data_IF_834315764159
#
_entry.id   IF_834315764159
#
_cell.length_a   1.000
_cell.length_b   1.000
_cell.length_c   1.000
_cell.angle_alpha   90.00
_cell.angle_beta   90.00
_cell.angle_gamma   90.00
#
_symmetry.space_group_name_H-M   'P 1'
#
loop_
_entity.id
_entity.type
_entity.pdbx_description
1 polymer ?
#
# COMPACT_ATOMS: atom_id res chain seq x y z
N UNK A 1 -21.11 -7.93 -6.19
CA UNK A 1 -22.01 -7.57 -5.07
C UNK A 1 -22.69 -8.56 -5.39
N UNK A 2 -23.22 -9.19 -4.25
CA UNK A 2 -24.38 -10.21 -4.17
C UNK A 2 -26.03 -9.32 -4.14
N UNK A 3 -27.07 -9.18 -5.33
CA UNK A 3 -27.54 -8.45 -5.43
C UNK A 3 -29.28 -8.62 -4.52
N UNK A 4 -29.00 -9.57 -3.94
CA UNK A 4 -30.31 -9.81 -2.65
C UNK A 4 -29.61 -9.13 -1.34
N UNK A 5 -28.18 -9.11 -0.84
CA UNK A 5 -27.84 -9.05 0.13
C UNK A 5 -27.53 -7.41 0.25
N UNK A 6 -26.36 -7.31 -1.08
CA UNK A 6 -25.85 -5.86 -0.72
C UNK A 6 -24.77 -6.06 -0.20
N UNK A 7 -24.22 -7.78 -0.07
CA UNK A 7 -22.59 -7.70 0.74
C UNK A 7 -21.98 -7.87 -0.77
N UNK A 8 -20.26 -7.06 -0.63
CA UNK A 8 -19.26 -7.60 -1.66
C UNK A 8 -18.48 -8.67 -1.29
N UNK A 9 -18.14 -9.55 -1.71
CA UNK A 9 -16.94 -10.60 -1.55
C UNK A 9 -15.57 -10.03 -2.40
N UNK A 10 -14.54 -9.20 -1.08
CA UNK A 10 -13.67 -8.92 -2.19
C UNK A 10 -11.86 -9.65 -1.85
N UNK A 11 -11.83 -10.93 -1.44
CA UNK A 11 -11.06 -11.70 -1.29
C UNK A 11 -9.76 -10.67 -0.45
N UNK A 12 -8.57 -10.86 -1.63
CA UNK A 12 -7.50 -9.84 -0.88
C UNK A 12 -7.40 -8.77 -1.87
N UNK A 13 -8.56 -8.33 -2.72
CA UNK A 13 -8.66 -7.18 -3.61
C UNK A 13 -8.29 -5.77 -2.54
N UNK A 14 -8.21 -5.54 -1.34
CA UNK A 14 -8.34 -4.57 -0.46
C UNK A 14 -7.62 -4.92 0.90
N UNK A 15 -6.46 -4.44 1.21
CA UNK A 15 -5.24 -5.38 2.82
C UNK A 15 -5.37 -3.82 3.85
N UNK A 16 -5.89 -3.63 3.87
CA UNK A 16 -6.36 -2.36 5.24
C UNK A 16 -4.84 -1.83 5.07
N UNK A 17 -4.37 -1.28 6.36
CA UNK A 17 -2.62 -0.51 6.63
C UNK A 17 -1.79 -1.82 6.73
N UNK A 18 -2.35 -3.42 7.02
CA UNK A 18 -1.64 -4.12 7.38
C UNK A 18 -1.98 -5.90 7.24
N UNK A 19 -1.45 -6.76 6.68
CA UNK A 19 -1.92 -7.92 6.81
C UNK A 19 -1.87 -8.09 7.95
N UNK A 20 -2.67 -8.88 8.59
CA UNK A 20 -2.92 -9.62 9.97
C UNK A 20 -2.70 -11.27 10.49
N UNK A 21 -1.70 -11.53 11.19
CA UNK A 21 -1.92 -12.97 12.00
C UNK A 21 -3.37 -13.13 12.26
N UNK A 22 -3.34 -14.48 13.12
CA UNK A 22 -4.83 -15.00 13.20
C UNK A 22 -5.60 -14.54 14.37
N UNK A 23 -4.22 -13.99 15.53
CA UNK A 23 -4.14 -13.54 16.37
C UNK A 23 -5.14 -11.11 16.18
N UNK A 24 -4.99 -11.24 14.82
CA UNK A 24 -5.08 -9.67 14.65
C UNK A 24 -3.66 -9.09 14.39
N UNK A 25 -2.78 -9.08 15.44
CA UNK A 25 -1.00 -8.52 15.45
C UNK A 25 -0.62 -8.20 13.71
N UNK A 26 -0.10 -7.10 13.64
CA UNK A 26 0.45 -6.54 12.18
C UNK A 26 1.58 -7.99 12.07
N UNK A 27 1.01 -8.44 10.93
CA UNK A 27 2.06 -9.84 10.37
C UNK A 27 3.01 -9.04 9.30
N UNK A 28 2.75 -8.70 8.27
CA UNK A 28 3.65 -8.08 7.24
C UNK A 28 2.66 -6.77 6.86
N UNK A 29 3.58 -5.91 5.71
CA UNK A 29 2.55 -4.41 5.35
C UNK A 29 1.62 -5.25 3.73
N UNK A 30 0.65 -4.31 3.48
CA UNK A 30 0.12 -4.43 2.32
C UNK A 30 0.68 -4.61 1.24
N UNK A 31 0.30 -5.73 0.51
CA UNK A 31 1.32 -6.35 -0.83
C UNK A 31 0.51 -5.62 -1.72
N UNK A 32 -0.12 -4.82 -2.44
CA UNK A 32 -0.46 -4.43 -3.48
C UNK A 32 0.88 -3.81 -4.47
N UNK A 33 0.01 -3.45 -5.79
CA UNK A 33 1.52 -3.79 -6.35
C UNK A 33 1.64 -2.36 -7.42
N UNK A 34 -0.10 -2.52 -8.46
CA UNK A 34 -0.46 -1.13 -8.97
C UNK A 34 -1.06 -0.07 -8.47
N UNK A 35 -0.68 1.01 -7.76
CA UNK A 35 -1.32 1.69 -7.13
C UNK A 35 -2.44 2.37 -7.15
N UNK A 36 -2.44 2.56 -9.01
CA UNK A 36 -3.71 3.48 -9.01
C UNK A 36 -5.04 2.28 -9.26
N UNK A 37 -4.52 1.26 -9.64
CA UNK A 37 -5.48 0.33 -9.99
C UNK A 37 -6.32 -0.32 -9.03
N UNK A 38 -5.54 -0.71 -7.71
CA UNK A 38 -6.18 -0.76 -6.38
C UNK A 38 -6.27 0.43 -5.73
N UNK A 39 -6.36 1.73 -5.85
CA UNK A 39 -7.07 2.80 -5.46
C UNK A 39 -8.39 2.96 -6.45
N UNK A 40 -8.65 2.84 -6.94
CA UNK A 40 -9.73 2.63 -8.51
C UNK A 40 -10.35 1.54 -7.69
N UNK A 41 -10.03 0.33 -7.50
CA UNK A 41 -10.30 -1.10 -6.79
C UNK A 41 -11.61 -0.98 -5.49
N UNK A 42 -10.86 -0.02 -4.63
CA UNK A 42 -11.45 0.61 -3.33
C UNK A 42 -12.55 1.79 -3.61
N UNK A 43 -12.36 2.51 -4.43
CA UNK A 43 -13.05 3.54 -4.49
C UNK A 43 -14.94 2.68 -5.20
N UNK A 44 -14.17 1.96 -6.29
CA UNK A 44 -15.62 1.24 -6.91
C UNK A 44 -16.11 0.46 -5.87
N UNK A 45 -15.45 -0.60 -5.01
CA UNK A 45 -16.08 -0.91 -4.03
C UNK A 45 -17.26 0.08 -2.91
N UNK A 46 -16.41 1.43 -2.75
CA UNK A 46 -17.19 2.21 -1.81
C UNK A 46 -18.22 2.50 -2.44
N UNK A 47 -17.91 2.93 -3.54
CA UNK A 47 -19.09 3.49 -4.76
C UNK A 47 -20.19 2.63 -4.85
N UNK A 48 -20.38 1.32 -4.41
CA UNK A 48 -21.41 0.26 -4.58
C UNK A 48 -22.27 0.47 -3.36
N UNK A 49 -21.88 1.30 -2.35
CA UNK A 49 -22.43 1.31 -0.53
C UNK A 49 -22.66 -0.16 -0.05
N UNK A 50 -21.81 -1.09 0.16
CA UNK A 50 -21.97 -2.63 0.64
C UNK A 50 -22.46 -2.57 1.74
N UNK A 51 -23.68 -3.29 1.59
CA UNK A 51 -24.25 -3.53 3.56
C UNK A 51 -23.36 -4.43 4.23
N UNK A 52 -22.07 -4.68 3.40
CA UNK A 52 -21.39 -5.80 4.04
C UNK A 52 -20.10 -5.97 3.13
N UNK A 53 -18.90 -6.58 3.69
CA UNK A 53 -17.43 -6.39 3.44
C UNK A 53 -17.09 -8.05 3.43
N UNK A 54 -17.31 -8.88 2.79
CA UNK A 54 -16.64 -10.17 3.00
C UNK A 54 -14.96 -9.97 2.58
N UNK A 55 -14.02 -10.67 3.36
CA UNK A 55 -12.41 -10.57 3.04
C UNK A 55 -12.07 -11.61 3.38
N UNK A 56 -10.95 -12.17 2.95
CA UNK A 56 -10.18 -13.76 2.98
C UNK A 56 -9.44 -13.66 4.35
N UNK A 57 -8.68 -12.28 4.70
CA UNK A 57 -7.53 -12.48 5.88
C UNK A 57 -8.46 -11.78 7.13
N UNK A 58 -8.93 -10.99 7.11
CA UNK A 58 -10.27 -9.95 7.60
C UNK A 58 -10.96 -10.44 8.32
N UNK A 59 -11.72 -9.83 9.60
CA UNK A 59 -13.02 -9.93 9.87
C UNK A 59 -14.06 -9.55 8.57
N UNK A 60 -15.15 -10.29 9.61
CA UNK A 60 -16.34 -9.64 8.16
C UNK A 60 -16.60 -8.47 8.74
N UNK A 61 -17.01 -7.55 8.20
CA UNK A 61 -17.19 -6.34 8.19
C UNK A 61 -18.79 -5.88 7.77
N UNK A 62 -19.66 -5.34 9.11
CA UNK A 62 -21.01 -4.74 8.63
C UNK A 62 -20.99 -3.21 8.11
N UNK A 63 -21.65 -2.77 7.50
CA UNK A 63 -21.95 -1.33 7.12
C UNK A 63 -21.06 -0.83 7.46
N UNK A 64 -21.04 0.65 8.58
CA UNK A 64 -19.97 1.61 8.20
C UNK A 64 -18.89 0.88 8.55
N UNK A 65 -18.13 -0.20 8.89
CA UNK A 65 -17.09 -0.97 9.67
C UNK A 65 -16.55 -1.02 8.26
N UNK A 66 -17.08 -1.54 7.00
CA UNK A 66 -16.74 -1.96 5.77
C UNK A 66 -16.37 -0.84 5.02
N UNK A 67 -17.14 0.23 5.14
CA UNK A 67 -16.27 1.52 4.80
C UNK A 67 -15.01 2.32 5.55
N UNK A 68 -14.93 2.13 6.55
CA UNK A 68 -13.69 2.49 7.60
C UNK A 68 -12.60 1.67 7.42
N UNK A 69 -12.73 0.47 6.93
CA UNK A 69 -11.88 -0.91 6.28
C UNK A 69 -11.39 -0.36 4.79
N UNK A 70 -12.13 0.08 4.18
CA UNK A 70 -12.26 0.63 2.70
C UNK A 70 -11.13 1.74 3.17
N UNK A 71 -11.82 2.98 3.60
CA UNK A 71 -10.83 3.89 3.61
C UNK A 71 -9.49 4.03 4.72
N UNK A 72 -9.53 3.49 5.35
CA UNK A 72 -8.00 3.01 6.06
C UNK A 72 -7.25 2.19 5.28
N UNK A 73 -7.30 1.84 4.14
CA UNK A 73 -6.55 1.05 2.92
C UNK A 73 -6.21 1.80 1.82
N UNK A 74 -7.23 2.94 1.74
CA UNK A 74 -7.06 4.25 0.73
C UNK A 74 -5.79 5.06 1.52
N UNK A 75 -6.33 5.66 2.75
CA UNK A 75 -5.51 6.13 3.30
C UNK A 75 -4.30 5.63 3.48
N UNK A 76 -3.73 4.38 3.87
CA UNK A 76 -2.09 3.57 3.47
C UNK A 76 -1.47 3.80 2.29
N UNK A 77 -2.31 4.01 1.15
CA UNK A 77 -1.74 4.40 -0.10
C UNK A 77 -1.69 5.82 0.04
N UNK A 78 -1.71 6.47 0.63
CA UNK A 78 -1.28 8.63 0.47
C UNK A 78 -0.27 8.10 1.24
N UNK A 79 -0.35 7.48 2.98
CA UNK A 79 1.10 7.73 3.54
C UNK A 79 2.01 7.00 3.28
N UNK A 80 1.49 5.76 2.23
CA UNK A 80 3.22 4.92 1.45
C UNK A 80 3.84 6.38 0.45
N UNK A 81 2.90 6.34 -0.46
CA UNK A 81 3.11 7.62 -1.02
C UNK A 81 3.83 9.00 -0.67
N UNK A 82 3.24 9.77 -0.04
CA UNK A 82 4.24 10.41 0.76
C UNK A 82 5.24 10.45 1.29
N UNK A 83 4.98 9.28 2.16
CA UNK A 83 6.34 8.93 2.69
C UNK A 83 7.87 8.53 2.18
N UNK A 84 7.37 7.60 1.22
CA UNK A 84 8.35 7.55 -0.70
C UNK A 84 9.39 8.67 -0.61
N UNK A 85 8.44 9.57 -1.06
CA UNK A 85 8.70 10.78 -1.43
C UNK A 85 9.72 12.28 -0.92
N UNK A 86 9.26 11.92 1.04
CA UNK A 86 10.04 12.59 1.78
C UNK A 86 11.37 11.89 2.19
N UNK A 87 11.08 10.43 1.88
CA UNK A 87 12.40 9.40 2.15
C UNK A 87 13.41 10.19 0.99
N UNK A 88 13.09 10.12 -0.06
CA UNK A 88 14.02 10.11 -1.39
C UNK A 88 14.66 11.66 -1.12
N UNK A 89 13.34 12.99 -0.84
CA UNK A 89 13.89 14.22 -0.63
C UNK A 89 15.11 14.10 0.21
N UNK A 90 14.90 13.60 1.63
CA UNK A 90 15.57 13.73 2.65
C UNK A 90 17.02 12.59 2.95
N UNK A 91 17.26 12.05 1.18
CA UNK A 91 18.16 11.24 0.87
C UNK A 91 19.28 12.14 0.28
N UNK A 92 19.12 13.28 -0.61
CA UNK A 92 19.63 13.99 -1.17
C UNK A 92 20.39 14.35 -2.32
N UNK A 93 20.41 12.85 -2.95
CA UNK A 93 20.67 11.87 -3.93
C UNK A 93 20.56 10.38 -4.10
N UNK A 94 20.53 9.63 -4.92
CA UNK A 94 20.02 8.20 -5.90
C UNK A 94 20.23 7.49 -4.61
N UNK A 95 19.08 6.78 -4.49
CA UNK A 95 18.88 5.81 -3.71
C UNK A 95 18.35 4.28 -3.95
N UNK A 96 18.54 2.96 -3.35
CA UNK A 96 18.06 2.17 -3.94
C UNK A 96 16.67 1.47 -3.33
N UNK A 97 15.74 0.84 -3.70
CA UNK A 97 14.32 0.68 -3.29
C UNK A 97 14.55 0.18 -1.86
N UNK A 98 16.10 -0.89 -1.75
CA UNK A 98 16.21 -1.44 -0.70
C UNK A 98 16.62 -0.53 0.39
N UNK A 99 17.26 0.78 0.03
CA UNK A 99 17.71 1.61 0.88
C UNK A 99 16.39 2.74 1.03
N UNK A 100 15.63 2.48 0.36
CA UNK A 100 14.36 3.28 0.67
C UNK A 100 13.29 2.65 1.82
N UNK A 101 13.14 1.75 1.64
CA UNK A 101 12.70 0.99 2.76
C UNK A 101 13.28 0.75 3.80
N UNK A 102 14.48 0.55 4.03
CA UNK A 102 15.98 0.52 5.39
C UNK A 102 15.17 1.57 5.94
N UNK A 103 15.27 3.63 5.22
CA UNK A 103 14.97 4.50 5.81
C UNK A 103 13.41 4.61 6.34
N UNK A 104 12.65 4.22 6.17
CA UNK A 104 10.94 4.22 5.70
C UNK A 104 10.16 3.39 6.74
N UNK A 105 11.00 2.22 6.66
CA UNK A 105 9.83 1.22 7.27
C UNK A 105 8.85 1.66 8.54
N UNK A 106 9.65 1.91 9.59
CA UNK A 106 8.66 2.26 11.19
C UNK A 106 8.13 3.29 10.52
N UNK A 107 7.94 3.64 9.93
CA UNK A 107 6.78 5.22 9.40
C UNK A 107 6.02 4.60 8.72
N UNK A 108 6.01 3.25 8.62
CA UNK A 108 4.65 2.78 7.30
C UNK A 108 4.23 1.85 8.65
N UNK A 109 4.93 1.31 9.24
CA UNK A 109 4.05 0.10 9.92
C UNK A 109 5.25 -0.74 10.95
N UNK A 110 4.54 -1.29 11.72
CA UNK A 110 5.45 -1.92 13.00
C UNK A 110 6.10 -3.22 12.50
N UNK A 111 6.39 -3.76 11.52
CA UNK A 111 6.91 -4.96 10.71
C UNK A 111 8.17 -5.01 11.21
N UNK A 112 8.75 -6.24 11.70
CA UNK A 112 10.32 -6.45 12.03
C UNK A 112 10.81 -7.27 10.85
N UNK A 113 12.73 -7.26 10.85
CA UNK A 113 12.92 -8.13 9.38
C UNK A 113 12.34 -9.50 9.94
N UNK A 114 12.05 -10.31 8.70
CA UNK A 114 12.54 -9.66 7.18
C UNK A 114 10.82 -8.81 6.62
N UNK A 115 10.02 -9.50 7.62
CA UNK A 115 8.59 -8.77 7.52
C UNK A 115 8.62 -7.65 6.80
N UNK A 116 8.98 -6.28 6.89
CA UNK A 116 8.91 -5.03 6.16
C UNK A 116 9.31 -4.93 4.96
N UNK A 117 10.30 -6.01 4.43
CA UNK A 117 11.03 -6.39 3.06
C UNK A 117 10.17 -6.58 2.44
N UNK A 118 8.59 -6.64 2.55
CA UNK A 118 7.62 -6.91 1.69
C UNK A 118 6.98 -5.44 1.06
N UNK A 119 7.55 -4.59 1.66
CA UNK A 119 7.07 -3.15 1.49
C UNK A 119 7.63 -3.02 -0.25
N UNK A 120 8.32 -3.78 -0.56
CA UNK A 120 9.20 -4.06 -1.50
C UNK A 120 7.60 -4.02 -3.04
N UNK A 121 6.43 -4.36 -2.48
CA UNK A 121 5.65 -4.23 -3.51
C UNK A 121 4.78 -3.24 -3.49
N UNK A 122 4.51 -2.38 -2.51
CA UNK A 122 3.42 -1.04 -2.67
C UNK A 122 4.87 0.36 -3.30
N UNK A 123 5.66 -0.12 -2.54
CA UNK A 123 6.55 1.18 -2.55
C UNK A 123 7.45 0.91 -4.19
N UNK A 124 7.53 0.48 -4.49
CA UNK A 124 7.92 0.39 -6.11
C UNK A 124 6.72 0.89 -7.25
N UNK A 125 5.50 0.12 -6.97
CA UNK A 125 4.52 0.72 -7.53
C UNK A 125 4.39 2.40 -7.12
N UNK A 126 4.76 3.21 -6.03
CA UNK A 126 4.39 4.38 -6.04
C UNK A 126 5.64 5.09 -6.16
N UNK A 127 6.68 4.21 -6.66
CA UNK A 127 7.61 5.12 -7.52
C UNK A 127 7.41 5.37 -8.70
N UNK A 128 7.09 4.25 -9.16
CA UNK A 128 6.41 4.30 -10.57
C UNK A 128 5.61 5.32 -10.83
N UNK A 129 4.60 5.76 -9.86
CA UNK A 129 3.16 6.69 -10.07
C UNK A 129 4.54 8.37 -9.83
N UNK A 130 5.36 7.90 -9.58
CA UNK A 130 5.83 9.22 -8.78
C UNK A 130 6.71 9.70 -10.07
N UNK A 131 7.59 8.53 -10.91
CA UNK A 131 8.27 9.01 -12.29
C UNK A 131 7.18 9.25 -12.95
N UNK A 132 6.25 8.77 -13.33
CA UNK A 132 5.17 9.16 -13.93
C UNK A 132 5.08 10.59 -14.04
N UNK A 133 4.42 10.77 -12.81
CA UNK A 133 4.65 12.32 -12.32
C UNK A 133 5.88 13.05 -12.34
N UNK A 134 6.44 12.84 -12.42
CA UNK A 134 8.10 13.84 -12.64
C UNK A 134 8.62 14.72 -11.51
N UNK A 135 8.15 13.60 -10.23
CA UNK A 135 8.52 13.77 -9.21
C UNK A 135 9.52 13.42 -8.69
N UNK A 136 10.06 12.41 -9.04
CA UNK A 136 11.68 11.70 -8.87
C UNK A 136 11.56 11.35 -10.53
N UNK A 137 12.54 10.94 -10.35
CA UNK A 137 13.39 9.82 -11.75
C UNK A 137 14.28 8.82 -11.23
N UNK A 138 14.47 8.14 -12.56
CA UNK A 138 14.76 6.45 -12.07
C UNK A 138 16.65 7.07 -13.10
N UNK A 139 17.42 6.16 -12.19
CA UNK A 139 18.87 6.22 -12.30
C UNK A 139 19.70 4.46 -12.07
N UNK A 140 20.77 4.12 -12.16
CA UNK A 140 21.26 3.07 -12.04
C UNK A 140 22.72 3.24 -11.26
N UNK A 141 23.10 2.71 -10.02
CA UNK A 141 24.20 2.94 -9.01
C UNK A 141 25.39 2.23 -10.41
N UNK A 142 26.56 1.83 -10.13
CA UNK A 142 27.87 1.54 -10.55
C UNK A 142 27.70 -0.31 -10.48
N UNK A 143 26.84 -0.65 -10.01
CA UNK A 143 26.42 -2.50 -10.15
C UNK A 143 25.04 -2.56 -10.89
N UNK A 144 24.50 -1.66 -11.74
CA UNK A 144 23.29 -1.35 -12.49
C UNK A 144 22.33 -1.74 -11.63
N UNK A 145 21.62 -1.42 -10.13
CA UNK A 145 20.80 -1.76 -9.74
C UNK A 145 19.88 -0.45 -9.85
N UNK A 146 18.54 -0.23 -9.52
CA UNK A 146 17.69 0.82 -9.88
C UNK A 146 18.26 1.79 -8.77
N UNK A 147 17.97 3.04 -9.18
CA UNK A 147 18.10 4.22 -8.04
C UNK A 147 16.87 4.98 -8.20
N UNK A 148 16.19 5.80 -7.10
CA UNK A 148 15.75 7.10 -7.00
C UNK A 148 16.21 8.41 -6.93
N UNK A 149 16.02 9.15 -7.07
CA UNK A 149 16.40 10.71 -6.59
C UNK A 149 15.14 11.85 -7.05
N UNK A 150 14.90 12.64 -6.66
CA UNK A 150 14.33 13.91 -7.20
C UNK A 150 14.57 14.17 -8.47
N UNK A 151 13.41 14.88 -9.34
CA UNK A 151 13.49 14.75 -10.91
C UNK A 151 14.35 16.39 -11.13
#
# INVERSE_FOLDING_TARGET
MDEKTGAVIIGDAVLGDSVLHADGAPAFPPTYRFVEAYRASIRLLKGMNPTEVLTSHYPRYKGQDGIDFLDTSLAYTDLAERVALETITQAGGPITLAEIIEKCHDRLGPWENPAYTFLSYPLLGHLEVLEGYKKIKRGKNAQAIPTWSLA
#
